data_IF_593169601678
#
_entry.id   IF_593169601678
#
_cell.length_a   1.000
_cell.length_b   1.000
_cell.length_c   1.000
_cell.angle_alpha   90.00
_cell.angle_beta   90.00
_cell.angle_gamma   90.00
#
_symmetry.space_group_name_H-M   'P 1'
#
loop_
_entity.id
_entity.type
_entity.pdbx_description
1 polymer ?
#
# COMPACT_ATOMS: atom_id res chain seq x y z
N UNK A 1 -8.45 21.95 -3.15
CA UNK A 1 -8.64 20.35 -2.32
C UNK A 1 -8.67 19.12 -3.85
N UNK A 2 -7.45 19.24 -4.03
CA UNK A 2 -7.35 18.68 -5.47
C UNK A 2 -7.61 16.92 -5.25
N UNK A 3 -8.27 16.43 -5.72
CA UNK A 3 -8.82 15.14 -5.31
C UNK A 3 -7.70 13.84 -4.79
N UNK A 4 -7.92 13.47 -4.12
CA UNK A 4 -8.26 11.93 -3.44
C UNK A 4 -8.64 11.49 -4.64
N UNK A 5 -7.83 10.76 -5.48
CA UNK A 5 -8.94 10.14 -7.10
C UNK A 5 -9.17 8.66 -6.27
N UNK A 6 -10.80 9.22 -6.06
CA UNK A 6 -11.68 8.03 -6.03
C UNK A 6 -12.08 7.31 -7.49
N UNK A 7 -10.22 6.83 -7.74
CA UNK A 7 -10.38 5.78 -9.18
C UNK A 7 -11.28 4.60 -8.46
N UNK A 8 -12.53 4.28 -8.68
CA UNK A 8 -12.87 2.80 -8.14
C UNK A 8 -12.53 1.86 -9.25
N UNK A 9 -11.23 1.33 -8.60
CA UNK A 9 -10.10 0.39 -9.22
C UNK A 9 -11.12 -0.51 -9.18
N UNK A 10 -11.29 -1.61 -10.94
CA UNK A 10 -11.94 -2.67 -11.14
C UNK A 10 -11.28 -3.61 -10.10
N UNK A 11 -12.07 -4.27 -9.81
CA UNK A 11 -11.86 -5.92 -9.31
C UNK A 11 -11.51 -6.92 -10.27
N UNK A 12 -10.83 -7.87 -10.31
CA UNK A 12 -10.86 -9.09 -11.32
C UNK A 12 -12.10 -9.53 -11.50
N UNK A 13 -13.28 -9.22 -10.85
CA UNK A 13 -14.82 -9.40 -11.02
C UNK A 13 -15.50 -8.45 -11.76
N UNK A 14 -15.88 -8.68 -12.66
CA UNK A 14 -17.23 -8.38 -13.81
C UNK A 14 -18.01 -7.82 -12.77
N UNK A 15 -18.42 -6.00 -13.24
CA UNK A 15 -19.42 -5.55 -12.56
C UNK A 15 -18.59 -5.16 -11.37
N UNK A 16 -18.18 -5.34 -10.79
CA UNK A 16 -17.40 -5.45 -9.09
C UNK A 16 -16.80 -3.83 -9.09
N UNK A 17 -16.91 -2.67 -8.49
CA UNK A 17 -16.06 -2.14 -8.30
C UNK A 17 -15.60 -1.78 -6.55
N UNK A 18 -14.71 -0.84 -6.34
CA UNK A 18 -14.51 -0.53 -5.03
C UNK A 18 -14.68 0.71 -4.94
N UNK A 19 -15.78 1.33 -3.72
CA UNK A 19 -16.38 2.48 -3.69
C UNK A 19 -15.09 3.33 -2.98
N UNK A 20 -14.24 4.15 -3.60
CA UNK A 20 -13.13 4.58 -3.07
C UNK A 20 -13.93 5.79 -1.86
N UNK A 21 -15.29 6.02 -2.14
CA UNK A 21 -15.75 7.25 -0.94
C UNK A 21 -15.85 6.10 0.18
N UNK A 22 -16.39 5.00 0.37
CA UNK A 22 -16.65 4.22 1.33
C UNK A 22 -15.27 3.77 2.36
N UNK A 23 -14.55 3.57 1.17
CA UNK A 23 -13.16 3.05 1.53
C UNK A 23 -12.07 4.09 2.26
N UNK A 24 -12.26 5.38 1.89
CA UNK A 24 -11.56 6.18 2.18
C UNK A 24 -11.01 6.47 3.51
N UNK A 25 -11.03 6.33 4.46
CA UNK A 25 -10.84 6.25 6.05
C UNK A 25 -9.83 5.33 5.70
N UNK A 26 -10.26 4.18 5.31
CA UNK A 26 -9.27 2.40 6.07
C UNK A 26 -7.51 3.40 5.30
N UNK A 27 -8.06 3.51 4.33
CA UNK A 27 -7.50 3.71 2.81
C UNK A 27 -5.90 4.69 3.50
N UNK A 28 -6.64 6.12 3.95
CA UNK A 28 -6.05 6.70 4.86
C UNK A 28 -5.35 6.15 6.05
N UNK A 29 -6.12 5.11 6.99
CA UNK A 29 -4.87 4.50 7.97
C UNK A 29 -3.75 3.89 7.44
N UNK A 30 -3.75 2.87 6.31
CA UNK A 30 -3.17 2.24 5.48
C UNK A 30 -1.96 2.91 5.14
N UNK A 31 -2.15 4.35 4.50
CA UNK A 31 -1.04 4.90 3.92
C UNK A 31 -0.37 5.60 5.15
N UNK A 32 -1.24 6.07 6.04
CA UNK A 32 -0.42 6.42 7.49
C UNK A 32 0.53 5.38 8.33
N UNK A 33 -0.45 4.53 8.17
CA UNK A 33 0.23 3.31 9.57
C UNK A 33 1.94 2.87 8.32
N UNK A 34 1.47 2.78 7.78
CA UNK A 34 2.87 2.04 7.05
C UNK A 34 4.12 3.07 6.65
N UNK A 35 3.49 4.79 6.42
CA UNK A 35 5.33 6.02 6.36
C UNK A 35 5.36 5.74 7.64
N UNK A 36 4.48 5.65 8.96
CA UNK A 36 4.66 5.73 10.55
C UNK A 36 6.04 4.60 10.68
N UNK A 37 5.40 3.61 10.41
CA UNK A 37 6.07 1.93 10.61
C UNK A 37 7.59 2.20 9.68
N UNK A 38 7.59 2.90 8.81
CA UNK A 38 8.70 3.34 7.66
C UNK A 38 9.94 4.19 8.97
N UNK A 39 8.87 5.19 9.09
CA UNK A 39 9.66 6.48 10.45
C UNK A 39 10.29 5.73 11.47
N UNK A 40 9.79 4.61 12.25
CA UNK A 40 9.95 3.72 13.30
C UNK A 40 10.75 2.87 13.39
N UNK A 41 11.07 2.52 11.78
CA UNK A 41 12.18 1.64 11.29
C UNK A 41 13.55 2.13 11.31
N UNK A 42 13.78 4.00 10.91
CA UNK A 42 14.39 4.16 10.72
C UNK A 42 15.17 4.82 11.82
N UNK A 43 14.84 5.53 12.99
CA UNK A 43 15.02 5.42 14.72
C UNK A 43 15.34 4.44 14.94
N UNK A 44 14.65 3.04 14.64
CA UNK A 44 15.43 1.81 15.40
C UNK A 44 16.89 1.61 14.67
N UNK A 45 16.78 1.56 13.65
CA UNK A 45 17.79 1.45 12.59
C UNK A 45 19.67 2.24 13.38
N UNK A 46 18.76 3.81 13.26
CA UNK A 46 19.55 4.68 13.84
C UNK A 46 20.43 4.12 15.24
N UNK A 47 19.69 3.96 16.34
CA UNK A 47 19.85 3.69 17.51
C UNK A 47 20.11 2.19 17.63
N UNK A 48 20.18 1.12 16.66
CA UNK A 48 20.26 -0.24 16.96
C UNK A 48 21.43 -0.41 16.44
N UNK A 49 22.09 0.31 15.18
CA UNK A 49 22.84 -0.08 13.76
C UNK A 49 21.97 -0.91 12.85
N UNK A 50 22.65 -1.00 11.82
CA UNK A 50 21.46 -1.54 10.51
C UNK A 50 21.95 -2.89 10.54
N UNK A 51 21.50 -4.27 10.69
CA UNK A 51 21.92 -5.36 10.57
C UNK A 51 22.52 -5.92 9.05
N UNK A 52 22.44 -5.15 8.11
CA UNK A 52 22.79 -5.72 7.11
C UNK A 52 21.66 -6.59 5.97
N UNK A 53 22.12 -6.79 5.33
CA UNK A 53 21.05 -7.73 4.69
C UNK A 53 21.05 -9.10 5.12
N UNK A 54 19.28 -9.41 5.31
CA UNK A 54 18.77 -10.69 5.93
C UNK A 54 17.90 -11.03 4.71
N UNK A 55 18.59 -12.63 4.28
CA UNK A 55 17.77 -13.21 2.98
C UNK A 55 18.10 -12.44 1.98
N UNK A 56 19.17 -11.89 2.02
CA UNK A 56 19.10 -10.86 0.77
C UNK A 56 18.44 -9.35 0.60
N UNK A 57 18.09 -9.38 1.59
CA UNK A 57 16.66 -7.74 1.65
C UNK A 57 17.16 -7.13 2.76
N UNK A 58 17.10 -5.80 2.22
CA UNK A 58 17.52 -4.65 3.35
C UNK A 58 16.72 -4.54 4.27
N UNK A 59 17.05 -3.47 5.34
CA UNK A 59 15.52 -3.76 6.33
C UNK A 59 14.35 -2.72 5.96
N UNK A 60 14.49 -2.04 5.20
CA UNK A 60 13.52 -1.08 4.45
C UNK A 60 13.04 -2.12 3.35
N UNK A 61 13.40 -2.78 2.35
CA UNK A 61 12.71 -4.13 1.59
C UNK A 61 12.19 -4.53 2.23
N UNK A 62 12.39 -5.48 3.88
CA UNK A 62 11.79 -6.33 4.69
C UNK A 62 10.85 -6.00 4.88
N UNK A 63 10.34 -4.38 5.17
CA UNK A 63 9.34 -3.84 6.03
C UNK A 63 8.44 -3.79 4.79
N UNK A 64 8.30 -3.14 3.34
CA UNK A 64 7.61 -3.83 2.35
C UNK A 64 7.09 -4.88 2.13
N UNK A 65 7.89 -5.72 1.90
CA UNK A 65 7.59 -7.06 1.51
C UNK A 65 6.77 -7.85 2.90
N UNK A 66 7.03 -7.43 4.17
CA UNK A 66 6.38 -7.91 5.44
C UNK A 66 4.81 -7.23 5.42
N UNK A 67 4.79 -5.97 4.84
CA UNK A 67 3.58 -5.26 4.21
C UNK A 67 2.61 -6.11 3.61
N UNK A 68 2.98 -5.90 2.48
CA UNK A 68 2.73 -6.62 1.26
C UNK A 68 1.84 -8.35 1.83
N UNK A 69 2.72 -8.93 2.01
CA UNK A 69 2.42 -10.56 3.06
C UNK A 69 1.24 -10.74 3.74
N UNK A 70 0.94 -9.27 4.69
CA UNK A 70 0.14 -9.79 5.54
C UNK A 70 -1.20 -9.38 4.74
N UNK A 71 -1.56 -9.04 3.72
CA UNK A 71 -2.97 -9.04 2.71
C UNK A 71 -2.85 -10.28 1.40
N UNK A 72 -1.63 -11.29 2.02
CA UNK A 72 -1.96 -12.58 1.13
C UNK A 72 -3.06 -12.90 1.74
N UNK A 73 -3.96 -12.97 1.11
CA UNK A 73 -5.92 -13.65 0.84
C UNK A 73 -5.85 -14.26 -0.54
N UNK A 74 -6.86 -15.18 -0.27
CA UNK A 74 -7.61 -16.20 -1.21
C UNK A 74 -8.93 -15.78 -0.80
N UNK A 75 -9.94 -15.12 -1.49
CA UNK A 75 -11.15 -15.05 -0.75
C UNK A 75 -12.02 -15.70 -2.23
N UNK A 76 -13.32 -16.45 -2.02
CA UNK A 76 -14.15 -16.59 -3.05
C UNK A 76 -14.62 -15.88 -3.56
N UNK A 77 -15.38 -15.58 -4.95
CA UNK A 77 -15.99 -14.18 -5.66
C UNK A 77 -17.18 -13.74 -4.90
N UNK A 78 -17.98 -14.65 -4.22
CA UNK A 78 -19.13 -14.31 -3.20
C UNK A 78 -18.67 -13.43 -2.82
N UNK A 79 -17.64 -13.70 -1.31
CA UNK A 79 -17.03 -13.02 -0.56
C UNK A 79 -16.30 -11.66 -0.54
N UNK A 80 -15.78 -11.88 -1.88
CA UNK A 80 -15.02 -10.64 -2.55
C UNK A 80 -16.70 -9.46 -2.46
N UNK A 81 -17.32 -9.88 -3.46
CA UNK A 81 -18.40 -9.16 -3.68
C UNK A 81 -19.31 -8.58 -2.44
N UNK A 82 -19.36 -9.47 -1.77
CA UNK A 82 -20.26 -9.21 -0.83
C UNK A 82 -19.37 -8.38 0.39
N UNK A 83 -18.27 -8.03 0.37
CA UNK A 83 -16.76 -7.21 1.06
C UNK A 83 -16.88 -5.58 0.94
N UNK A 84 -17.09 -5.98 -0.55
CA UNK A 84 -16.85 -4.28 -1.57
C UNK A 84 -18.29 -3.84 -0.79
N UNK A 85 -18.95 -4.35 -1.32
CA UNK A 85 -21.12 -3.58 -0.32
C UNK A 85 -20.73 -3.10 1.21
N UNK A 86 -20.72 -4.16 1.86
CA UNK A 86 -20.36 -3.78 3.20
C UNK A 86 -19.49 -3.69 4.25
N UNK A 87 -18.23 -4.17 3.68
CA UNK A 87 -16.70 -3.87 3.77
C UNK A 87 -16.14 -2.41 3.70
N UNK A 88 -16.21 -1.44 4.95
CA UNK A 88 -15.10 -0.23 4.21
C UNK A 88 -13.88 -0.06 3.75
N UNK A 89 -12.96 -1.70 4.38
CA UNK A 89 -12.31 -1.78 4.12
C UNK A 89 -12.15 -2.52 2.72
N UNK A 90 -11.22 -1.48 1.68
CA UNK A 90 -10.46 -2.50 0.30
C UNK A 90 -10.00 -3.56 0.22
N UNK A 91 -10.40 -4.66 -0.42
CA UNK A 91 -9.82 -5.73 -0.36
C UNK A 91 -8.08 -6.04 -0.47
N UNK A 92 -8.31 -6.94 -0.27
CA UNK A 92 -6.47 -6.89 0.40
C UNK A 92 -5.66 -7.04 -0.42
N UNK A 93 -5.74 -7.37 -1.79
CA UNK A 93 -4.68 -7.20 -2.87
C UNK A 93 -4.33 -5.32 -3.20
N UNK A 94 -5.11 -5.05 -3.30
CA UNK A 94 -5.24 -2.86 -2.88
C UNK A 94 -4.79 -2.63 -1.77
N UNK A 95 -5.07 -3.25 -1.07
CA UNK A 95 -4.32 -2.85 0.32
C UNK A 95 -2.53 -3.32 0.19
N UNK A 96 -2.10 -3.90 -0.34
CA UNK A 96 -1.01 -4.99 -0.49
C UNK A 96 -0.31 -3.94 -1.01
N UNK A 97 -0.38 -3.26 -2.04
CA UNK A 97 0.68 -2.78 -3.20
C UNK A 97 0.13 -0.82 -3.39
N UNK A 98 -1.43 -0.27 -2.94
CA UNK A 98 -2.07 1.01 -2.84
C UNK A 98 -1.39 1.96 -2.51
N UNK A 99 -1.00 1.92 -0.94
CA UNK A 99 -0.47 2.70 0.05
C UNK A 99 1.10 2.94 -0.51
N UNK A 100 1.75 2.14 -1.16
CA UNK A 100 2.88 2.07 -1.67
C UNK A 100 3.75 2.54 -2.32
N UNK A 101 2.38 3.09 -3.36
CA UNK A 101 2.79 3.55 -4.97
C UNK A 101 2.67 5.10 -4.13
N UNK A 102 2.09 5.48 -3.50
CA UNK A 102 2.23 6.88 -2.55
C UNK A 102 3.44 6.98 -1.96
N UNK A 103 4.03 6.33 -1.45
CA UNK A 103 5.38 6.52 -0.85
C UNK A 103 6.61 6.63 -1.68
N UNK A 104 7.56 7.81 -1.17
CA UNK A 104 8.60 8.08 -2.32
C UNK A 104 9.74 7.32 -1.49
N UNK A 105 9.37 6.86 0.06
CA UNK A 105 10.14 5.28 0.35
C UNK A 105 10.82 4.40 0.19
N UNK A 106 9.24 4.16 -0.86
CA UNK A 106 9.44 2.96 -1.73
C UNK A 106 9.92 2.81 -2.73
N UNK A 107 9.37 3.83 -3.72
CA UNK A 107 10.15 4.15 -5.09
C UNK A 107 11.92 4.05 -4.92
N UNK A 108 12.17 4.81 -3.91
CA UNK A 108 13.83 4.74 -3.66
C UNK A 108 14.29 3.54 -3.01
N UNK A 109 13.71 2.64 -2.24
CA UNK A 109 14.08 1.35 -1.44
C UNK A 109 14.24 0.32 -3.04
N UNK A 110 13.30 0.17 -3.71
CA UNK A 110 13.21 -0.62 -4.46
C UNK A 110 13.90 0.00 -6.15
N UNK A 111 14.38 1.17 -5.83
CA UNK A 111 14.46 1.94 -7.15
C UNK A 111 13.39 1.71 -8.71
N UNK A 112 12.49 2.25 -7.83
CA UNK A 112 11.07 2.37 -8.60
C UNK A 112 11.34 3.52 -9.72
N UNK A 113 11.22 3.15 -11.25
CA UNK A 113 11.64 3.92 -12.43
C UNK A 113 10.22 4.16 -13.14
N UNK A 114 9.69 5.23 -13.84
CA UNK A 114 9.19 5.46 -15.03
C UNK A 114 8.76 4.48 -15.85
N UNK A 115 7.72 3.78 -15.56
CA UNK A 115 7.73 2.59 -17.13
C UNK A 115 7.58 1.51 -15.98
N UNK A 116 8.06 1.75 -14.75
CA UNK A 116 7.86 0.06 -13.79
C UNK A 116 6.00 0.16 -13.91
N UNK A 117 5.50 -0.87 -13.24
CA UNK A 117 4.36 -1.66 -13.11
C UNK A 117 3.80 -0.74 -11.85
N UNK A 118 4.82 -0.56 -10.76
CA UNK A 118 4.65 -0.17 -9.37
C UNK A 118 4.42 1.51 -8.88
N UNK A 119 4.93 2.21 -10.63
CA UNK A 119 5.58 3.38 -10.76
C UNK A 119 4.10 4.49 -10.54
N UNK A 120 4.19 5.22 -9.53
CA UNK A 120 3.12 6.52 -9.50
C UNK A 120 3.87 7.80 -9.68
N UNK A 121 3.74 8.44 -10.86
CA UNK A 121 4.70 9.96 -10.58
C UNK A 121 4.04 10.93 -9.43
N UNK A 122 5.09 11.79 -9.07
CA UNK A 122 5.37 12.01 -7.86
C UNK A 122 3.85 13.20 -7.68
N UNK A 123 3.46 13.86 -8.82
CA UNK A 123 2.61 14.97 -8.30
C UNK A 123 1.19 14.06 -8.15
N UNK A 124 0.63 12.52 -8.64
CA UNK A 124 -0.31 12.36 -8.06
C UNK A 124 0.18 11.27 -7.24
N UNK A 125 1.02 11.43 -6.52
CA UNK A 125 0.98 10.65 -4.93
C UNK A 125 0.45 11.37 -4.17
N UNK A 126 -0.26 10.82 -3.22
CA UNK A 126 -1.26 11.61 -2.02
C UNK A 126 0.00 11.69 -0.92
N UNK A 127 0.06 12.98 -0.23
CA UNK A 127 0.46 13.57 0.40
C UNK A 127 -0.44 13.63 1.91
N UNK A 128 -0.13 13.22 2.92
CA UNK A 128 -1.22 13.23 4.53
C UNK A 128 -0.49 14.46 5.45
N UNK A 129 0.34 13.79 5.23
CA UNK A 129 1.73 14.77 6.09
C UNK A 129 3.18 15.29 5.53
#
# INVERSE_FOLDING_TARGET
>A
MTGVQTCALPISLPGTKVDGKFTLGENIGDLGGINAAYDGLQLYLKENGNPGLIDGFTPEQRLFISWATIWRSKMRDEAIKNQVKTDPHSPGMYRAYVPLLNLETFHQTFNIKPGDGMYLAPEKRVKIW
#
